data_IF_231124635548
#
_entry.id   IF_231124635548
#
_cell.length_a   1.000
_cell.length_b   1.000
_cell.length_c   1.000
_cell.angle_alpha   90.00
_cell.angle_beta   90.00
_cell.angle_gamma   90.00
#
_symmetry.space_group_name_H-M   'P 1'
#
loop_
_entity.id
_entity.type
_entity.pdbx_description
1 polymer ?
#
# COMPACT_ATOMS: atom_id res chain seq x y z
N UNK A 1 -18.43 -9.09 3.75
CA UNK A 1 -17.87 -9.37 2.45
C UNK A 1 -17.68 -8.14 1.14
N UNK A 2 -19.15 -8.34 0.48
CA UNK A 2 -19.37 -7.58 -0.79
C UNK A 2 -18.66 -6.14 0.01
N UNK A 3 -19.42 -5.72 0.72
CA UNK A 3 -19.21 -3.85 0.76
C UNK A 3 -17.47 -4.01 1.02
N UNK A 4 -17.16 -4.93 1.34
CA UNK A 4 -15.64 -4.35 1.24
C UNK A 4 -14.52 -4.78 0.37
N UNK A 5 -14.99 -5.89 -0.51
CA UNK A 5 -14.96 -5.70 -1.83
C UNK A 5 -15.30 -4.39 -2.38
N UNK A 6 -16.21 -3.81 -2.65
CA UNK A 6 -16.74 -2.70 -3.21
C UNK A 6 -15.85 -1.79 -3.21
N UNK A 7 -15.33 -1.53 -1.43
CA UNK A 7 -14.47 -0.42 -1.33
C UNK A 7 -13.46 -0.35 -1.77
N UNK A 8 -12.66 -1.89 -1.55
CA UNK A 8 -11.06 -1.76 -1.75
C UNK A 8 -11.30 -1.79 -3.18
N UNK A 9 -12.31 -2.11 -4.68
CA UNK A 9 -12.40 -2.28 -5.76
C UNK A 9 -12.72 -0.17 -5.91
N UNK A 10 -13.42 0.64 -5.15
CA UNK A 10 -13.45 1.66 -5.51
C UNK A 10 -12.33 2.66 -5.14
N UNK A 11 -11.50 2.26 -4.29
CA UNK A 11 -10.05 3.05 -3.53
C UNK A 11 -8.75 2.48 -4.75
N UNK A 12 -8.75 1.22 -5.48
CA UNK A 12 -8.02 0.88 -6.25
C UNK A 12 -8.31 2.01 -7.35
N UNK A 13 -9.73 1.67 -8.07
CA UNK A 13 -10.08 2.88 -8.62
C UNK A 13 -9.80 3.93 -8.87
N UNK A 14 -9.77 4.76 -7.28
CA UNK A 14 -9.17 6.12 -7.66
C UNK A 14 -8.17 5.99 -7.36
N UNK A 15 -7.06 5.10 -7.27
CA UNK A 15 -5.91 5.17 -7.18
C UNK A 15 -5.48 5.58 -8.64
N UNK A 16 -5.93 4.58 -9.66
CA UNK A 16 -5.42 4.25 -10.67
C UNK A 16 -6.01 5.42 -11.69
N UNK A 17 -7.14 6.58 -11.11
CA UNK A 17 -7.81 7.60 -12.05
C UNK A 17 -6.80 8.34 -11.64
N UNK A 18 -6.16 8.22 -10.14
CA UNK A 18 -5.46 9.40 -9.79
C UNK A 18 -4.06 9.60 -10.40
N UNK A 19 -3.62 8.35 -10.88
CA UNK A 19 -2.17 8.33 -11.43
C UNK A 19 -2.70 8.66 -13.03
N UNK A 20 -3.30 8.67 -13.60
CA UNK A 20 -3.67 9.13 -14.69
C UNK A 20 -4.39 10.33 -15.17
N UNK A 21 -5.25 10.79 -14.13
CA UNK A 21 -5.46 12.09 -14.55
C UNK A 21 -5.24 13.24 -13.52
N UNK A 22 -3.55 13.49 -12.83
CA UNK A 22 -3.13 14.07 -11.51
C UNK A 22 -3.92 15.60 -11.62
N UNK A 23 -3.84 16.58 -12.72
CA UNK A 23 -4.94 17.53 -12.44
C UNK A 23 -5.75 17.45 -12.48
N UNK A 24 -6.70 16.64 -12.71
CA UNK A 24 -8.21 16.49 -12.49
C UNK A 24 -8.52 15.97 -10.94
N UNK A 25 -7.80 15.05 -10.56
CA UNK A 25 -7.20 14.35 -8.94
C UNK A 25 -7.32 15.54 -8.23
N UNK A 26 -5.64 16.51 -8.87
CA UNK A 26 -5.62 17.89 -7.81
C UNK A 26 -6.67 18.35 -7.85
N UNK A 27 -7.90 19.23 -8.99
CA UNK A 27 -8.89 19.71 -8.91
C UNK A 27 -10.14 18.87 -7.93
N UNK A 28 -10.55 18.13 -8.11
CA UNK A 28 -11.18 17.28 -6.96
C UNK A 28 -10.54 17.68 -5.66
N UNK A 29 -9.72 17.19 -4.95
CA UNK A 29 -9.08 17.18 -3.89
C UNK A 29 -9.34 18.70 -3.39
N UNK A 30 -8.72 19.87 -4.24
CA UNK A 30 -9.03 21.29 -3.60
C UNK A 30 -10.22 21.29 -3.34
N UNK A 31 -11.00 20.68 -3.95
CA UNK A 31 -12.90 21.58 -4.16
C UNK A 31 -13.41 20.94 -2.80
N UNK A 32 -12.77 19.33 -2.12
CA UNK A 32 -12.84 19.08 -0.99
C UNK A 32 -11.72 19.17 0.02
N UNK A 33 -11.41 20.61 0.01
CA UNK A 33 -10.37 20.88 1.08
C UNK A 33 -9.68 19.86 1.37
N UNK A 34 -8.78 18.86 0.43
CA UNK A 34 -8.07 17.86 1.61
C UNK A 34 -6.73 18.06 0.37
N UNK A 35 -6.46 18.63 -0.46
CA UNK A 35 -5.21 19.46 -1.19
C UNK A 35 -4.17 19.93 -0.39
N UNK A 36 -4.83 20.79 0.71
CA UNK A 36 -4.32 21.69 1.51
C UNK A 36 -3.37 19.99 2.77
N UNK A 37 -4.52 19.84 2.81
CA UNK A 37 -3.39 18.29 3.70
C UNK A 37 -3.11 17.58 3.40
N UNK A 38 -2.76 17.19 2.06
CA UNK A 38 -1.99 16.56 1.27
C UNK A 38 -0.92 17.22 1.06
N UNK A 39 -0.52 18.53 0.94
CA UNK A 39 0.45 19.47 0.62
C UNK A 39 1.07 19.41 1.56
N UNK A 40 0.53 19.46 3.13
CA UNK A 40 1.56 19.48 4.43
C UNK A 40 1.84 18.04 4.64
N UNK A 41 1.65 16.83 4.10
CA UNK A 41 2.41 15.74 4.32
C UNK A 41 3.64 16.20 3.81
N UNK A 42 4.89 15.72 4.96
CA UNK A 42 6.19 15.50 4.28
C UNK A 42 6.11 14.44 3.77
N UNK A 43 7.11 14.99 2.98
CA UNK A 43 7.30 13.47 1.32
C UNK A 43 7.89 12.04 2.67
N UNK A 44 8.97 13.08 2.60
CA UNK A 44 10.27 12.13 3.27
C UNK A 44 9.78 11.51 4.64
N UNK A 45 9.27 11.90 5.46
CA UNK A 45 8.61 11.10 6.58
C UNK A 45 7.33 9.96 6.09
N UNK A 46 6.58 10.42 5.81
CA UNK A 46 5.43 9.08 4.85
C UNK A 46 6.40 8.68 3.63
N UNK A 47 7.10 8.54 2.92
CA UNK A 47 7.85 7.55 1.95
C UNK A 47 8.34 6.86 2.76
N UNK A 48 9.13 7.37 3.82
CA UNK A 48 9.62 6.33 5.04
C UNK A 48 8.94 5.22 5.56
N UNK A 49 7.53 5.77 6.26
CA UNK A 49 6.41 5.22 6.47
C UNK A 49 6.13 3.98 5.37
N UNK A 50 5.38 4.23 4.12
CA UNK A 50 5.20 2.68 3.15
C UNK A 50 6.59 2.26 3.09
N UNK A 51 8.00 2.74 3.49
CA UNK A 51 9.04 1.52 3.46
C UNK A 51 8.88 0.40 4.41
N UNK A 52 8.61 1.40 5.70
CA UNK A 52 8.21 0.50 6.89
C UNK A 52 6.58 -0.39 7.16
N UNK A 53 5.91 -0.05 6.64
CA UNK A 53 4.92 -0.74 6.37
C UNK A 53 5.21 -2.06 5.38
N UNK A 54 6.29 -1.67 3.97
CA UNK A 54 6.42 -2.98 3.29
C UNK A 54 6.92 -3.64 4.01
N UNK A 55 8.31 -3.67 4.66
CA UNK A 55 9.50 -4.49 5.93
C UNK A 55 8.34 -4.77 6.79
N UNK A 56 7.49 -4.37 7.03
CA UNK A 56 6.34 -4.96 8.22
C UNK A 56 5.52 -6.15 7.60
N UNK A 57 4.98 -5.90 6.22
CA UNK A 57 4.43 -7.04 5.35
C UNK A 57 5.38 -8.33 5.24
N UNK A 58 6.40 -7.50 4.80
CA UNK A 58 7.48 -8.97 4.05
C UNK A 58 7.60 -9.70 5.27
N UNK A 59 7.86 -9.29 6.81
CA UNK A 59 8.15 -9.87 8.14
C UNK A 59 7.17 -10.73 8.27
N UNK A 60 5.61 -10.02 8.05
CA UNK A 60 4.34 -10.98 8.49
C UNK A 60 4.16 -12.43 8.03
N UNK A 61 4.65 -11.52 6.12
CA UNK A 61 4.76 -13.02 5.17
C UNK A 61 5.31 -14.47 5.40
N UNK A 62 6.61 -13.80 6.07
CA UNK A 62 7.54 -15.01 6.10
C UNK A 62 7.56 -15.57 7.31
N UNK A 63 6.42 -15.14 8.41
CA UNK A 63 6.36 -15.43 9.40
C UNK A 63 4.93 -16.83 9.40
N UNK A 64 4.27 -15.85 8.47
CA UNK A 64 3.19 -16.74 8.14
C UNK A 64 3.66 -18.11 7.37
N UNK A 65 4.43 -17.95 6.21
CA UNK A 65 5.33 -19.29 5.51
C UNK A 65 5.71 -20.30 6.40
N UNK A 66 6.69 -19.80 7.47
CA UNK A 66 7.15 -20.39 8.63
C UNK A 66 5.97 -21.28 9.28
N UNK A 67 5.12 -20.30 9.49
CA UNK A 67 3.67 -21.12 10.38
C UNK A 67 3.18 -21.48 9.55
N UNK A 68 2.98 -21.92 8.06
CA UNK A 68 2.76 -22.90 7.48
C UNK A 68 3.46 -24.32 7.70
N UNK A 69 4.71 -24.02 6.79
CA UNK A 69 5.58 -25.13 6.99
C UNK A 69 5.54 -25.92 8.08
N UNK A 70 5.43 -25.21 9.00
CA UNK A 70 5.93 -25.62 10.80
C UNK A 70 4.06 -26.27 11.36
N UNK A 71 3.24 -26.53 10.04
CA UNK A 71 1.65 -27.36 10.30
C UNK A 71 1.18 -26.33 11.15
N UNK A 72 1.28 -24.91 11.49
CA UNK A 72 0.03 -24.36 12.13
C UNK A 72 -0.82 -23.69 11.64
N UNK A 73 -0.90 -23.36 9.88
CA UNK A 73 -1.63 -22.91 9.35
C UNK A 73 -2.10 -23.82 8.18
N UNK A 74 -2.99 -24.01 7.56
CA UNK A 74 -3.55 -24.58 6.18
C UNK A 74 -2.61 -24.43 4.98
N UNK A 75 -2.26 -25.30 3.99
CA UNK A 75 -1.35 -24.78 2.83
C UNK A 75 -2.36 -23.95 2.14
N UNK A 76 -3.47 -23.56 1.98
CA UNK A 76 -4.78 -22.46 1.46
C UNK A 76 -3.77 -20.84 2.11
N UNK A 77 -3.48 -21.28 2.97
CA UNK A 77 -2.71 -19.52 3.53
C UNK A 77 -1.21 -19.58 2.67
N UNK A 78 -1.12 -20.68 1.65
CA UNK A 78 0.08 -20.09 1.15
C UNK A 78 -0.16 -18.48 -0.48
N UNK A 79 -1.02 -18.27 -0.58
CA UNK A 79 -1.80 -17.36 -1.53
C UNK A 79 -1.66 -16.23 -0.96
N UNK A 80 -2.46 -16.00 0.24
CA UNK A 80 -1.93 -14.89 1.37
C UNK A 80 -0.99 -14.61 1.82
N UNK A 81 -0.52 -15.85 1.94
CA UNK A 81 1.47 -14.97 2.53
C UNK A 81 2.07 -14.66 1.38
N UNK A 82 2.08 -15.32 -0.06
CA UNK A 82 2.39 -14.01 -1.20
C UNK A 82 2.13 -13.38 -1.64
N UNK A 83 1.00 -13.05 -1.81
CA UNK A 83 0.23 -11.58 -1.88
C UNK A 83 1.06 -10.87 -0.92
N UNK A 84 0.96 -11.10 0.58
CA UNK A 84 1.74 -10.19 1.72
C UNK A 84 3.11 -9.85 1.51
N UNK A 85 3.68 -11.10 0.85
CA UNK A 85 5.41 -10.68 0.48
C UNK A 85 5.42 -9.77 -0.56
N UNK A 86 5.04 -9.63 -1.66
CA UNK A 86 4.63 -9.42 -3.21
C UNK A 86 4.18 -8.01 -3.00
N UNK A 87 3.01 -7.25 -2.26
CA UNK A 87 2.64 -6.21 -2.01
C UNK A 87 3.85 -5.27 -0.53
N UNK A 88 4.16 -6.49 0.24
CA UNK A 88 5.29 -5.79 1.07
C UNK A 88 6.74 -5.25 0.14
N UNK A 89 7.18 -6.18 -0.79
CA UNK A 89 8.40 -5.47 -1.91
C UNK A 89 8.09 -4.64 -2.33
N UNK A 90 6.65 -4.16 -2.98
CA UNK A 90 6.29 -3.17 -3.64
C UNK A 90 6.14 -2.09 -3.07
N UNK A 91 5.75 -2.07 -1.55
CA UNK A 91 5.69 -0.61 -0.95
C UNK A 91 7.29 -0.10 -0.69
N UNK A 92 7.86 -1.14 -0.60
CA UNK A 92 9.16 -1.14 0.19
C UNK A 92 9.93 -0.19 -1.10
N UNK A 93 9.78 -1.00 -2.14
CA UNK A 93 10.39 -0.65 -3.39
C UNK A 93 9.77 1.36 -3.59
N UNK A 94 8.53 1.33 -3.67
CA UNK A 94 7.61 2.44 -3.70
C UNK A 94 7.85 3.92 -3.08
N UNK A 95 8.38 3.61 -1.37
CA UNK A 95 8.50 4.44 -0.56
C UNK A 95 9.59 4.65 -1.05
N UNK A 96 11.04 3.72 -1.42
CA UNK A 96 12.80 3.60 -1.53
C UNK A 96 12.65 4.42 -2.95
N UNK A 97 12.19 4.59 -4.15
CA UNK A 97 12.15 5.19 -5.04
C UNK A 97 11.67 6.73 -4.43
N UNK A 98 10.57 6.92 -3.72
CA UNK A 98 10.09 8.40 -3.55
C UNK A 98 10.55 9.20 -3.12
N UNK A 99 12.03 8.48 -1.88
CA UNK A 99 12.75 9.82 -1.18
C UNK A 99 13.41 10.64 -2.10
N UNK A 100 13.56 12.19 -1.57
CA UNK A 100 14.21 13.30 -2.24
C UNK A 100 15.39 12.59 -2.30
N UNK A 101 16.30 13.18 -3.21
CA UNK A 101 17.10 12.84 -3.98
C UNK A 101 17.98 13.50 -3.08
N UNK A 102 18.84 13.36 -1.83
CA UNK A 102 20.26 14.35 -0.93
C UNK A 102 20.82 14.96 -2.24
#
# INVERSE_FOLDING_TARGET
MIILYLLNTLFVLGIVLALWFPAETRRILTRLGLWDWIQGIDREVFSRWVERAGIFLMIAALALFASIAMGGHPWDWILPAGEGLFFGVALWLAGFWSRPKS
#
